data_IF_645604098145
#
_entry.id   IF_645604098145
#
_cell.length_a   1.000
_cell.length_b   1.000
_cell.length_c   1.000
_cell.angle_alpha   90.00
_cell.angle_beta   90.00
_cell.angle_gamma   90.00
#
_symmetry.space_group_name_H-M   'P 1'
#
loop_
_entity.id
_entity.type
_entity.pdbx_description
1 polymer ?
#
# COMPACT_ATOMS: atom_id res chain seq x y z
N UNK A 1 44.45 20.03 1.39
CA UNK A 1 43.64 19.29 2.24
C UNK A 1 42.21 18.61 1.64
N UNK A 2 42.49 17.01 1.64
CA UNK A 2 41.79 15.98 0.93
C UNK A 2 41.40 14.57 1.89
N UNK A 3 40.25 14.68 1.82
CA UNK A 3 39.95 13.51 2.94
C UNK A 3 38.87 13.81 3.59
N UNK A 4 37.61 13.93 2.79
CA UNK A 4 36.49 14.62 3.73
C UNK A 4 35.26 13.36 3.12
N UNK A 5 35.50 12.15 2.22
CA UNK A 5 34.46 11.61 2.03
C UNK A 5 34.37 10.35 2.54
N UNK A 6 33.45 10.50 3.47
CA UNK A 6 32.65 8.83 3.79
C UNK A 6 32.20 8.15 3.42
N UNK A 7 32.07 6.93 2.43
CA UNK A 7 31.10 6.13 1.90
C UNK A 7 30.64 5.10 2.57
N UNK A 8 29.27 4.72 2.57
CA UNK A 8 28.86 3.67 3.20
C UNK A 8 28.99 2.36 2.69
N UNK A 9 29.58 1.03 3.37
CA UNK A 9 30.45 0.17 2.84
C UNK A 9 29.08 -1.02 2.84
N UNK A 10 28.31 -1.83 2.13
CA UNK A 10 27.73 -2.34 1.62
C UNK A 10 28.38 -3.56 1.55
N UNK A 11 27.77 -4.85 2.51
CA UNK A 11 28.74 -6.29 2.72
C UNK A 11 27.36 -7.32 1.56
N UNK A 12 27.87 -7.85 0.57
CA UNK A 12 26.60 -8.03 -0.28
C UNK A 12 27.44 -9.95 -0.41
N UNK A 13 26.45 -10.73 -0.66
CA UNK A 13 27.09 -12.76 -0.97
C UNK A 13 27.30 -12.03 -2.40
N UNK A 14 27.73 -12.87 -3.03
CA UNK A 14 28.24 -13.38 -4.07
C UNK A 14 27.28 -13.91 -4.94
N UNK A 15 26.96 -13.96 -6.38
CA UNK A 15 25.62 -14.23 -6.84
C UNK A 15 24.42 -14.78 -5.65
N UNK A 16 23.72 -13.81 -4.91
CA UNK A 16 22.42 -13.93 -4.36
C UNK A 16 21.53 -12.80 -4.93
N UNK A 17 20.39 -13.86 -5.07
CA UNK A 17 18.84 -13.32 -5.70
C UNK A 17 18.16 -12.86 -4.09
N UNK A 18 17.83 -11.91 -3.69
CA UNK A 18 16.75 -11.72 -3.28
C UNK A 18 15.45 -12.15 -3.40
N UNK A 19 15.13 -11.94 -4.65
CA UNK A 19 13.92 -12.43 -5.14
C UNK A 19 13.80 -13.81 -5.28
N UNK A 20 14.77 -15.40 -5.25
CA UNK A 20 14.65 -16.11 -5.65
C UNK A 20 14.14 -17.22 -4.08
N UNK A 21 13.21 -17.52 -3.82
CA UNK A 21 12.94 -18.18 -3.31
C UNK A 21 14.12 -19.15 -2.70
N UNK A 22 14.79 -20.19 -3.80
CA UNK A 22 15.71 -21.18 -3.47
C UNK A 22 16.95 -20.34 -2.86
N UNK A 23 17.27 -19.35 -2.93
CA UNK A 23 18.54 -19.14 -3.05
C UNK A 23 18.55 -18.13 -1.60
N UNK A 24 17.00 -17.92 -1.51
CA UNK A 24 17.01 -17.52 0.07
C UNK A 24 16.54 -18.36 1.40
N UNK A 25 16.50 -19.67 1.11
CA UNK A 25 16.13 -20.96 1.52
C UNK A 25 17.33 -21.44 2.06
N UNK A 26 18.71 -21.46 1.35
CA UNK A 26 19.67 -21.86 1.34
C UNK A 26 20.97 -20.85 1.84
N UNK A 27 20.62 -19.63 2.97
CA UNK A 27 21.00 -19.13 3.30
C UNK A 27 21.40 -19.41 5.01
N UNK A 28 22.89 -19.13 5.20
CA UNK A 28 23.32 -20.02 6.12
C UNK A 28 23.25 -18.86 7.54
N UNK A 29 22.54 -19.40 8.40
CA UNK A 29 22.71 -18.36 9.45
C UNK A 29 23.62 -19.27 10.77
N UNK A 30 24.56 -18.39 11.35
CA UNK A 30 25.90 -18.59 12.03
C UNK A 30 25.00 -18.43 13.65
N UNK A 31 25.29 -19.60 14.24
CA UNK A 31 24.59 -19.17 15.47
C UNK A 31 26.25 -18.65 16.63
N UNK A 32 26.35 -17.88 17.67
CA UNK A 32 27.33 -17.66 18.60
C UNK A 32 28.36 -18.84 19.36
N UNK A 33 27.65 -19.84 18.41
CA UNK A 33 28.50 -20.87 18.78
C UNK A 33 29.61 -21.82 17.94
N UNK A 34 29.19 -21.36 16.16
CA UNK A 34 29.73 -21.17 14.79
C UNK A 34 29.09 -22.98 14.66
N UNK A 35 27.61 -22.87 14.75
CA UNK A 35 27.08 -24.03 14.35
C UNK A 35 26.25 -23.45 13.09
N UNK A 36 25.96 -23.94 12.01
CA UNK A 36 25.54 -23.78 10.89
C UNK A 36 24.35 -24.04 10.87
N UNK A 37 23.29 -23.28 10.19
CA UNK A 37 21.76 -23.87 10.00
C UNK A 37 21.52 -23.29 8.75
N UNK A 38 20.87 -24.15 7.99
CA UNK A 38 20.07 -23.64 6.71
C UNK A 38 18.64 -22.74 7.16
N UNK A 39 18.19 -22.01 6.61
CA UNK A 39 17.10 -20.65 6.91
C UNK A 39 15.48 -22.02 6.40
N UNK A 40 16.13 -22.81 5.76
CA UNK A 40 14.87 -23.66 5.94
C UNK A 40 14.65 -24.82 6.92
N UNK A 41 15.20 -24.83 7.67
CA UNK A 41 15.71 -25.13 9.04
C UNK A 41 14.93 -24.82 10.00
N UNK A 42 14.38 -23.77 10.00
CA UNK A 42 14.14 -22.52 11.12
C UNK A 42 12.83 -22.57 10.92
N UNK A 43 12.23 -22.08 9.50
CA UNK A 43 10.62 -22.09 9.25
C UNK A 43 10.49 -22.06 8.09
N UNK A 44 9.21 -22.32 7.89
CA UNK A 44 8.72 -22.43 6.16
C UNK A 44 8.65 -21.04 6.11
N UNK A 45 9.08 -21.08 4.49
CA UNK A 45 9.23 -19.86 3.48
C UNK A 45 7.44 -20.24 3.21
N UNK A 46 6.81 -18.90 2.80
CA UNK A 46 5.66 -18.94 2.16
C UNK A 46 5.53 -17.51 1.14
N UNK A 47 5.74 -17.48 0.22
CA UNK A 47 5.69 -15.90 -0.52
C UNK A 47 4.14 -15.73 -0.73
N UNK A 48 4.13 -14.65 0.17
CA UNK A 48 2.72 -13.73 0.09
C UNK A 48 2.67 -12.77 -0.52
N UNK A 49 1.64 -12.08 -1.07
CA UNK A 49 1.76 -10.81 -1.72
C UNK A 49 0.96 -9.61 -0.40
N UNK A 50 1.27 -8.40 -0.73
CA UNK A 50 0.74 -7.48 0.43
C UNK A 50 0.73 -6.24 -0.26
N UNK A 51 -0.48 -5.26 0.59
CA UNK A 51 -0.29 -4.04 0.24
C UNK A 51 0.63 -3.47 -0.59
N UNK A 52 0.35 -2.45 -1.10
CA UNK A 52 1.73 -1.93 -1.61
C UNK A 52 1.91 -0.36 -1.62
N UNK A 53 1.20 -0.01 -0.47
CA UNK A 53 0.64 1.21 -0.15
C UNK A 53 -0.12 1.31 0.58
N UNK A 54 0.40 1.55 2.03
CA UNK A 54 -0.91 1.87 3.60
C UNK A 54 -1.50 3.02 3.29
N UNK A 55 -2.12 3.25 2.74
CA UNK A 55 -3.14 4.96 3.25
C UNK A 55 -3.70 4.73 4.40
N UNK A 56 -3.56 5.81 5.10
CA UNK A 56 -4.24 5.90 6.43
C UNK A 56 -5.24 7.28 6.05
N UNK A 57 -6.13 7.32 6.59
CA UNK A 57 -7.04 8.86 6.56
C UNK A 57 -8.05 8.85 8.10
N UNK A 58 -7.56 9.89 8.92
CA UNK A 58 -8.53 9.81 10.35
C UNK A 58 -8.20 8.75 11.07
N UNK A 59 -6.80 8.20 11.36
CA UNK A 59 -6.07 7.20 11.56
C UNK A 59 -6.69 5.71 11.21
N UNK A 60 -7.76 5.65 10.31
CA UNK A 60 -8.43 4.34 10.67
C UNK A 60 -7.42 4.33 8.87
N UNK A 61 -7.27 2.97 8.57
CA UNK A 61 -6.81 1.80 7.05
C UNK A 61 -8.29 2.60 6.01
N UNK A 62 -7.34 3.42 4.92
CA UNK A 62 -8.48 3.27 3.72
C UNK A 62 -7.84 3.28 2.20
N UNK A 63 -8.78 3.06 1.81
CA UNK A 63 -8.34 3.36 0.30
C UNK A 63 -9.12 4.48 -0.55
N UNK A 64 -7.91 5.24 -1.39
CA UNK A 64 -8.72 6.27 -2.26
C UNK A 64 -8.83 6.09 -3.56
N UNK A 65 -10.40 6.13 -4.43
CA UNK A 65 -10.40 5.72 -5.45
C UNK A 65 -10.64 7.20 -5.83
N UNK A 66 -9.73 7.42 -6.84
CA UNK A 66 -9.64 8.81 -8.27
C UNK A 66 -10.33 8.72 -9.27
N UNK A 67 -11.18 9.25 -9.52
CA UNK A 67 -12.19 9.29 -10.74
C UNK A 67 -12.10 10.76 -11.21
N UNK A 68 -12.04 10.56 -12.53
CA UNK A 68 -12.05 12.42 -13.17
C UNK A 68 -13.24 12.72 -14.47
N UNK A 69 -13.99 13.09 -14.43
CA UNK A 69 -15.13 13.16 -15.24
C UNK A 69 -14.88 14.30 -15.77
N UNK A 70 -14.90 14.14 -17.49
CA UNK A 70 -14.57 15.30 -18.87
C UNK A 70 -15.87 15.70 -18.23
N UNK A 71 -16.11 17.13 -18.57
CA UNK A 71 -17.36 18.20 -18.67
C UNK A 71 -18.02 18.15 -17.47
N UNK A 72 -17.56 19.78 -16.62
CA UNK A 72 -18.18 19.91 -15.55
C UNK A 72 -19.74 19.53 -15.31
N UNK A 73 -20.84 20.04 -16.46
CA UNK A 73 -22.16 19.68 -16.10
C UNK A 73 -22.58 18.57 -15.30
N UNK A 74 -22.00 17.52 -16.12
CA UNK A 74 -22.06 15.80 -16.13
C UNK A 74 -21.69 15.03 -14.70
N UNK A 75 -20.95 16.46 -13.65
CA UNK A 75 -20.19 15.80 -12.87
C UNK A 75 -21.23 15.29 -11.32
N UNK A 76 -22.35 16.32 -11.71
CA UNK A 76 -23.24 16.05 -10.64
C UNK A 76 -24.22 14.88 -10.56
N UNK A 77 -24.31 15.28 -11.65
CA UNK A 77 -25.23 13.95 -12.55
C UNK A 77 -24.59 12.58 -12.19
N UNK A 78 -23.56 12.12 -12.21
CA UNK A 78 -22.49 10.89 -11.86
C UNK A 78 -22.78 11.12 -10.22
N UNK A 79 -22.21 11.86 -9.79
CA UNK A 79 -22.31 11.71 -8.24
C UNK A 79 -23.76 10.96 -7.36
N UNK A 80 -24.29 12.00 -8.30
CA UNK A 80 -25.85 11.26 -7.28
C UNK A 80 -26.23 9.46 -7.64
N UNK A 81 -25.43 9.20 -8.93
CA UNK A 81 -26.10 7.93 -9.51
C UNK A 81 -24.87 7.31 -8.65
N UNK A 82 -23.50 7.38 -8.38
CA UNK A 82 -22.51 6.74 -7.61
C UNK A 82 -23.54 6.12 -6.09
N UNK A 83 -23.98 7.48 -5.53
CA UNK A 83 -24.46 7.79 -4.20
C UNK A 83 -25.70 6.85 -4.27
N UNK A 84 -26.73 7.06 -5.44
CA UNK A 84 -27.36 5.89 -5.51
C UNK A 84 -26.76 4.17 -5.61
N UNK A 85 -25.98 3.93 -6.21
CA UNK A 85 -25.27 2.80 -6.31
C UNK A 85 -24.81 2.33 -5.20
N UNK A 86 -24.13 2.88 -4.69
CA UNK A 86 -23.35 2.79 -3.34
C UNK A 86 -24.93 2.48 -2.37
N UNK A 87 -25.88 3.18 -2.00
CA UNK A 87 -27.41 2.41 -1.40
C UNK A 87 -27.58 1.77 -2.13
N UNK A 88 -27.66 0.91 -3.05
CA UNK A 88 -28.54 -0.72 -3.11
C UNK A 88 -27.14 -1.49 -2.89
N UNK A 89 -25.61 -0.75 -3.11
CA UNK A 89 -24.92 -2.00 -2.78
C UNK A 89 -24.30 -1.98 -1.53
N UNK A 90 -24.33 -1.71 0.17
CA UNK A 90 -23.69 -1.12 0.56
C UNK A 90 -22.55 -1.85 1.06
N UNK A 91 -21.20 -0.76 1.23
CA UNK A 91 -19.70 -1.23 1.86
C UNK A 91 -20.15 -2.19 3.39
N UNK A 92 -19.09 -3.50 2.79
CA UNK A 92 -19.06 -4.43 4.63
C UNK A 92 -19.18 -3.86 5.42
N UNK A 93 -19.76 -4.18 7.02
CA UNK A 93 -19.98 -3.70 7.80
C UNK A 93 -18.62 -3.17 8.49
N UNK A 94 -18.54 -1.72 8.95
CA UNK A 94 -17.24 -1.16 9.39
C UNK A 94 -16.62 -0.41 8.48
N UNK A 95 -17.19 -0.46 7.28
CA UNK A 95 -16.70 0.57 6.22
C UNK A 95 -17.26 1.63 5.70
N UNK A 96 -16.86 2.54 6.22
CA UNK A 96 -17.45 4.50 5.99
C UNK A 96 -16.96 3.88 4.79
N UNK A 97 -17.85 4.95 3.82
CA UNK A 97 -17.48 5.98 2.39
C UNK A 97 -17.51 7.36 2.79
N UNK A 98 -16.68 7.98 2.34
CA UNK A 98 -16.75 9.74 2.57
C UNK A 98 -16.23 9.96 0.89
N UNK A 99 -16.84 10.76 0.20
CA UNK A 99 -17.09 11.67 -0.78
C UNK A 99 -16.48 12.86 -0.44
N UNK A 100 -15.29 12.91 -1.45
CA UNK A 100 -14.64 14.54 -1.13
C UNK A 100 -13.93 15.13 -2.93
N UNK A 101 -13.41 16.10 -2.93
CA UNK A 101 -13.17 16.59 -3.82
C UNK A 101 -14.25 17.72 -4.44
N UNK A 102 -14.52 17.78 -6.07
CA UNK A 102 -15.57 18.69 -6.45
C UNK A 102 -16.86 18.17 -5.81
N UNK A 103 -17.22 16.88 -5.46
CA UNK A 103 -18.59 16.37 -4.75
C UNK A 103 -18.99 16.91 -3.63
N UNK A 104 -18.31 17.26 -2.95
CA UNK A 104 -18.30 17.96 -1.77
C UNK A 104 -18.33 19.52 -1.59
N UNK A 105 -17.65 19.91 -2.71
CA UNK A 105 -17.60 21.36 -3.05
C UNK A 105 -19.25 22.23 -3.16
N UNK A 106 -19.58 21.33 -4.60
CA UNK A 106 -21.09 21.30 -5.17
C UNK A 106 -21.97 21.41 -4.21
N UNK A 107 -22.09 19.74 -3.16
CA UNK A 107 -23.18 19.58 -2.43
C UNK A 107 -23.03 21.05 -1.67
N UNK A 108 -21.59 21.17 -0.82
CA UNK A 108 -21.95 22.46 0.12
C UNK A 108 -22.90 23.70 -0.25
N UNK A 109 -22.30 23.83 -1.84
CA UNK A 109 -23.15 25.26 -2.09
C UNK A 109 -24.27 25.37 -2.41
N UNK A 110 -24.85 23.80 -2.90
CA UNK A 110 -26.27 23.53 -2.95
C UNK A 110 -27.05 23.85 -1.63
N UNK A 111 -26.50 23.31 -0.71
CA UNK A 111 -27.44 23.72 0.72
C UNK A 111 -27.22 24.79 1.12
N UNK A 112 -26.33 25.77 0.59
CA UNK A 112 -26.49 27.29 1.16
C UNK A 112 -27.24 28.18 0.47
N UNK A 113 -28.21 27.59 -0.63
CA UNK A 113 -29.00 28.57 -1.53
C UNK A 113 -30.65 28.07 -0.71
#
# INVERSE_FOLDING_TARGET
>A
MRGLHEYDINILMDDFDPQNIDDVSQVGCLDLRVNSYAWEDLRGFTQTTGPSLLERKDIAASVTVKSFVLESPFEVIIGAEIRAKMAENPPPPGVTISYEGDLKAKAKVLAAC
#
